data_IF_837442032977
#
_entry.id   IF_837442032977
#
_cell.length_a   1.000
_cell.length_b   1.000
_cell.length_c   1.000
_cell.angle_alpha   90.00
_cell.angle_beta   90.00
_cell.angle_gamma   90.00
#
_symmetry.space_group_name_H-M   'P 1'
#
loop_
_entity.id
_entity.type
_entity.pdbx_description
1 polymer ?
#
# COMPACT_ATOMS: atom_id res chain seq x y z
N UNK A 1 26.40 -52.61 37.22
CA UNK A 1 25.28 -51.54 36.10
C UNK A 1 24.92 -50.51 35.98
N UNK A 2 25.92 -49.74 36.50
CA UNK A 2 25.72 -48.31 37.38
C UNK A 2 26.39 -47.44 36.43
N UNK A 3 27.52 -47.54 35.07
CA UNK A 3 28.43 -47.38 34.17
C UNK A 3 27.50 -46.83 32.52
N UNK A 4 26.52 -47.29 32.68
CA UNK A 4 25.72 -47.41 31.43
C UNK A 4 24.82 -46.24 31.40
N UNK A 5 24.22 -45.64 32.50
CA UNK A 5 23.45 -44.39 32.70
C UNK A 5 24.03 -43.04 31.93
N UNK A 6 25.51 -42.89 32.98
CA UNK A 6 26.31 -41.51 32.44
C UNK A 6 26.79 -41.72 30.69
N UNK A 7 26.40 -42.85 29.93
CA UNK A 7 27.07 -43.04 28.65
C UNK A 7 25.64 -42.43 28.14
N UNK A 8 24.38 -42.67 28.63
CA UNK A 8 23.41 -42.48 27.84
C UNK A 8 22.68 -41.14 28.04
N UNK A 9 23.17 -40.52 29.01
CA UNK A 9 22.81 -39.21 29.16
C UNK A 9 23.74 -38.15 28.37
N UNK A 10 25.29 -38.91 28.59
CA UNK A 10 26.22 -37.82 27.05
C UNK A 10 25.64 -37.93 25.91
N UNK A 11 25.30 -39.39 25.46
CA UNK A 11 24.75 -39.46 24.08
C UNK A 11 23.63 -38.75 23.73
N UNK A 12 22.60 -38.72 24.74
CA UNK A 12 21.49 -37.93 24.30
C UNK A 12 21.86 -36.03 24.58
N UNK A 13 22.75 -35.68 25.01
CA UNK A 13 23.34 -34.37 25.60
C UNK A 13 23.71 -34.16 23.91
N UNK A 14 24.71 -34.59 23.08
CA UNK A 14 25.43 -34.96 22.19
C UNK A 14 24.49 -34.68 21.12
N UNK A 15 23.34 -35.31 20.74
CA UNK A 15 22.17 -35.63 20.15
C UNK A 15 21.68 -34.09 20.01
N UNK A 16 21.21 -33.94 21.53
CA UNK A 16 20.57 -32.58 21.44
C UNK A 16 21.53 -31.28 20.99
N UNK A 17 22.62 -31.22 21.09
CA UNK A 17 23.52 -30.08 20.83
C UNK A 17 24.25 -30.44 19.20
N UNK A 18 23.77 -31.46 18.36
CA UNK A 18 23.95 -31.95 17.09
C UNK A 18 22.62 -31.06 15.97
N UNK A 19 21.55 -31.07 16.69
CA UNK A 19 20.26 -30.92 16.38
C UNK A 19 20.36 -29.71 15.23
N UNK A 20 19.83 -29.82 13.89
CA UNK A 20 19.57 -28.64 12.87
C UNK A 20 19.21 -27.47 13.16
N UNK A 21 19.23 -26.12 13.90
CA UNK A 21 18.19 -24.98 14.10
C UNK A 21 18.00 -24.66 12.34
N UNK A 22 16.79 -25.11 12.28
CA UNK A 22 15.86 -24.56 11.01
C UNK A 22 15.57 -23.37 11.31
N UNK A 23 15.91 -22.44 10.08
CA UNK A 23 15.56 -21.18 10.26
C UNK A 23 13.63 -20.96 11.00
N UNK A 24 13.36 -20.27 11.24
CA UNK A 24 12.07 -20.25 11.34
C UNK A 24 11.54 -19.14 10.62
N UNK A 25 10.75 -20.01 9.51
CA UNK A 25 10.08 -19.67 8.18
C UNK A 25 9.13 -18.36 8.84
N UNK A 26 9.60 -17.60 8.55
CA UNK A 26 9.06 -15.66 9.24
C UNK A 26 7.75 -16.19 7.63
N UNK A 27 6.35 -16.62 8.03
CA UNK A 27 6.14 -16.60 6.83
C UNK A 27 5.10 -15.06 6.97
N UNK A 28 5.77 -14.23 5.97
CA UNK A 28 5.39 -12.53 5.85
C UNK A 28 4.39 -12.58 4.87
N UNK A 29 3.40 -13.47 5.06
CA UNK A 29 1.76 -13.43 4.13
C UNK A 29 1.18 -12.18 4.51
N UNK A 30 1.31 -11.33 3.19
CA UNK A 30 0.46 -10.01 3.54
C UNK A 30 -0.88 -10.22 3.66
N UNK A 31 -2.09 -9.65 4.70
CA UNK A 31 -3.57 -10.39 4.49
C UNK A 31 -3.65 -10.35 3.40
N UNK A 32 -3.31 -9.05 2.35
CA UNK A 32 -4.14 -9.16 1.11
C UNK A 32 -3.77 -10.47 0.06
N UNK A 33 -2.80 -10.75 0.58
CA UNK A 33 -2.88 -12.53 -0.51
C UNK A 33 -3.60 -13.18 0.26
N UNK A 34 -4.40 -13.51 1.77
CA UNK A 34 -4.85 -14.65 1.95
C UNK A 34 -6.68 -14.50 2.18
N UNK A 35 -6.51 -13.42 1.74
CA UNK A 35 -8.00 -12.73 2.23
C UNK A 35 -8.76 -12.29 0.83
N UNK A 36 -9.93 -12.99 0.57
CA UNK A 36 -10.80 -12.02 -0.63
C UNK A 36 -11.25 -10.94 0.29
N UNK A 37 -11.58 -9.84 -0.72
CA UNK A 37 -13.03 -8.75 -0.34
C UNK A 37 -14.18 -9.71 -0.75
N UNK A 38 -15.29 -9.85 0.34
CA UNK A 38 -16.68 -10.31 -0.29
C UNK A 38 -17.39 -9.45 -0.97
N UNK A 39 -17.41 -7.59 -1.03
CA UNK A 39 -17.70 -6.79 -1.96
C UNK A 39 -16.20 -5.99 -2.56
N UNK A 40 -15.80 -6.95 -3.38
CA UNK A 40 -14.73 -6.40 -4.52
C UNK A 40 -15.36 -5.32 -5.50
N UNK A 41 -16.01 -4.17 -5.52
CA UNK A 41 -16.48 -3.73 -6.21
C UNK A 41 -15.32 -2.43 -6.51
N UNK A 42 -14.96 -2.73 -8.17
CA UNK A 42 -13.70 -2.07 -8.62
C UNK A 42 -14.06 -0.46 -8.89
N UNK A 43 -13.60 0.38 -7.51
CA UNK A 43 -14.10 1.86 -7.45
C UNK A 43 -12.94 2.34 -9.21
N UNK A 44 -13.66 2.98 -10.32
CA UNK A 44 -12.78 3.49 -10.64
C UNK A 44 -11.92 4.81 -10.58
N UNK A 45 -10.72 5.08 -10.47
CA UNK A 45 -10.22 6.33 -10.33
C UNK A 45 -10.23 6.74 -11.14
N UNK A 46 -10.95 8.54 -11.82
CA UNK A 46 -10.66 8.92 -12.16
C UNK A 46 -10.40 10.63 -11.69
N UNK A 47 -9.24 11.15 -12.50
CA UNK A 47 -8.61 11.99 -11.62
C UNK A 47 -8.05 13.29 -12.52
N UNK A 48 -8.01 14.15 -12.36
CA UNK A 48 -7.29 15.34 -13.78
C UNK A 48 -6.25 15.98 -12.31
N UNK A 49 -4.60 15.75 -13.55
CA UNK A 49 -3.39 16.22 -12.94
C UNK A 49 -3.28 17.64 -12.51
N UNK A 50 -3.55 18.79 -11.86
CA UNK A 50 -3.14 19.90 -11.67
C UNK A 50 -1.70 20.42 -10.97
N UNK A 51 -0.54 20.78 -12.09
CA UNK A 51 0.18 21.10 -11.55
C UNK A 51 0.61 22.88 -11.61
N UNK A 52 0.70 23.26 -10.04
CA UNK A 52 0.81 24.56 -9.53
C UNK A 52 2.41 24.55 -8.87
N UNK A 53 2.31 26.35 -8.82
CA UNK A 53 3.83 26.53 -8.16
C UNK A 53 5.00 26.68 -9.14
N UNK A 54 4.77 26.15 -10.14
CA UNK A 54 5.85 26.46 -11.32
C UNK A 54 6.58 27.92 -11.76
N UNK A 55 6.99 28.84 -12.24
CA UNK A 55 7.11 29.74 -12.66
C UNK A 55 6.42 30.06 -13.36
N UNK A 56 5.68 30.58 -13.59
CA UNK A 56 4.65 30.86 -14.45
C UNK A 56 4.08 29.86 -15.64
N UNK A 57 4.33 28.56 -15.69
CA UNK A 57 4.14 27.52 -16.66
C UNK A 57 3.06 26.59 -16.22
N UNK A 58 3.02 26.83 -14.58
CA UNK A 58 1.68 25.55 -13.49
C UNK A 58 0.44 26.12 -14.51
N UNK A 59 -0.50 24.87 -14.38
CA UNK A 59 -2.06 25.47 -14.57
C UNK A 59 -2.49 26.62 -14.10
N UNK A 60 -3.20 27.53 -14.44
CA UNK A 60 -3.69 28.65 -14.02
C UNK A 60 -4.92 28.99 -14.69
N UNK A 61 -6.03 29.29 -14.12
CA UNK A 61 -7.12 30.12 -14.81
C UNK A 61 -6.65 30.84 -16.44
N UNK A 62 -5.95 31.33 -15.91
CA UNK A 62 -5.24 32.35 -17.92
C UNK A 62 -4.74 31.20 -18.55
N UNK A 63 -3.72 30.11 -17.84
CA UNK A 63 -2.56 29.44 -18.75
C UNK A 63 -3.20 28.38 -19.57
N UNK A 64 -4.66 27.79 -18.90
CA UNK A 64 -5.02 26.64 -19.08
C UNK A 64 -6.82 27.00 -19.07
N UNK A 65 -7.43 27.69 -19.97
CA UNK A 65 -9.09 27.88 -19.78
C UNK A 65 -9.72 26.52 -19.70
N UNK A 66 -8.94 25.37 -20.75
CA UNK A 66 -9.79 24.14 -21.50
C UNK A 66 -9.41 23.21 -19.80
N UNK A 67 -8.41 23.60 -18.88
CA UNK A 67 -8.47 22.67 -17.84
C UNK A 67 -9.73 22.95 -16.94
N UNK A 68 -9.70 24.32 -16.24
CA UNK A 68 -10.83 24.35 -16.21
C UNK A 68 -12.45 24.38 -16.48
N UNK A 69 -12.63 24.44 -17.52
CA UNK A 69 -13.74 23.67 -18.05
C UNK A 69 -13.89 22.26 -18.14
N UNK A 70 -12.78 21.40 -18.28
CA UNK A 70 -13.28 20.03 -18.36
C UNK A 70 -12.97 19.60 -16.87
N UNK A 71 -12.39 20.74 -15.81
CA UNK A 71 -12.61 20.05 -14.51
C UNK A 71 -14.08 19.89 -13.83
N UNK A 72 -14.39 21.73 -14.12
CA UNK A 72 -16.00 21.47 -14.16
C UNK A 72 -16.89 20.64 -14.39
N UNK A 73 -16.81 20.24 -15.52
CA UNK A 73 -17.59 19.22 -16.33
C UNK A 73 -17.36 17.84 -15.65
N UNK A 74 -16.05 17.69 -15.46
CA UNK A 74 -16.06 16.42 -14.41
C UNK A 74 -16.62 16.04 -13.48
N UNK A 75 -16.69 17.53 -12.72
CA UNK A 75 -16.97 17.53 -11.16
C UNK A 75 -18.35 17.73 -11.17
N UNK A 76 -19.33 17.99 -12.35
CA UNK A 76 -20.49 18.26 -12.27
C UNK A 76 -21.07 16.52 -12.87
N UNK A 77 -20.18 15.76 -13.94
CA UNK A 77 -20.73 14.96 -14.12
C UNK A 77 -20.65 13.68 -12.98
N UNK A 78 -20.17 13.62 -11.56
CA UNK A 78 -19.70 13.13 -10.60
C UNK A 78 -20.94 13.87 -9.70
N UNK A 79 -21.87 14.80 -10.07
CA UNK A 79 -23.38 15.17 -9.34
C UNK A 79 -22.22 16.04 -8.13
N UNK A 80 -20.95 16.71 -8.23
CA UNK A 80 -20.34 17.77 -7.42
C UNK A 80 -20.57 18.90 -7.95
N UNK A 81 -21.72 19.90 -7.17
CA UNK A 81 -21.76 21.20 -7.37
C UNK A 81 -21.10 22.09 -7.50
N UNK A 82 -20.65 22.28 -8.48
CA UNK A 82 -19.11 23.77 -8.33
C UNK A 82 -19.76 24.95 -8.26
N UNK A 83 -20.54 25.07 -7.41
CA UNK A 83 -21.03 26.76 -7.08
C UNK A 83 -20.00 27.47 -6.65
N UNK A 84 -19.65 29.12 -7.42
CA UNK A 84 -18.84 29.75 -6.32
C UNK A 84 -17.58 29.65 -6.50
N UNK A 85 -16.74 28.31 -6.45
CA UNK A 85 -15.07 28.26 -6.31
C UNK A 85 -14.37 29.20 -7.37
N UNK A 86 -14.37 30.50 -7.63
CA UNK A 86 -12.59 31.00 -8.26
C UNK A 86 -11.62 30.26 -7.33
N UNK A 87 -11.20 28.99 -8.11
CA UNK A 87 -10.29 28.56 -8.42
C UNK A 87 -8.67 29.69 -8.13
N UNK A 88 -8.60 30.49 -7.01
CA UNK A 88 -7.56 30.99 -6.71
C UNK A 88 -6.34 30.20 -6.04
N UNK A 89 -5.83 29.44 -7.06
CA UNK A 89 -4.40 29.08 -6.85
C UNK A 89 -3.51 30.19 -7.13
N UNK A 90 -3.14 30.69 -5.67
CA UNK A 90 -2.12 32.04 -5.73
C UNK A 90 -0.87 31.61 -5.92
#
# INVERSE_FOLDING_TARGET
MKLFAPMRIALCALALVMAPLEPALSANSRIKDIASLQSGRDNQLIGYGLVVGLQGTGDSLRSSPFTDQSMRAMLQNLGISTQGGQSNAK
#
